data_IF_685086017828
#
_entry.id   IF_685086017828
#
_cell.length_a   1.000
_cell.length_b   1.000
_cell.length_c   1.000
_cell.angle_alpha   90.00
_cell.angle_beta   90.00
_cell.angle_gamma   90.00
#
_symmetry.space_group_name_H-M   'P 1'
#
loop_
_entity.id
_entity.type
_entity.pdbx_description
1 polymer ?
#
# COMPACT_ATOMS: atom_id res chain seq x y z
N UNK A 1 -4.34 3.59 6.25
CA UNK A 1 -3.95 2.74 5.45
C UNK A 1 -4.74 1.41 5.20
N UNK A 2 -5.85 1.15 6.12
CA UNK A 2 -6.29 -0.60 6.31
C UNK A 2 -7.55 0.00 5.02
N UNK A 3 -8.44 1.02 4.94
CA UNK A 3 -8.90 1.10 3.91
C UNK A 3 -8.57 1.26 2.28
N UNK A 4 -7.57 1.83 2.34
CA UNK A 4 -6.56 1.96 1.04
C UNK A 4 -6.61 0.46 0.63
N UNK A 5 -5.80 -0.78 1.54
CA UNK A 5 -5.64 -1.84 1.46
C UNK A 5 -6.71 -2.31 0.86
N UNK A 6 -7.48 -2.23 1.68
CA UNK A 6 -8.61 -3.57 0.96
C UNK A 6 -9.45 -2.52 -0.31
N UNK A 7 -9.39 -1.60 -0.72
CA UNK A 7 -9.42 -0.75 -2.22
C UNK A 7 -8.62 -1.34 -2.64
N UNK A 8 -7.21 -1.23 -3.10
CA UNK A 8 -6.50 -1.90 -3.36
C UNK A 8 -6.52 -3.37 -3.51
N UNK A 9 -6.74 -3.90 -2.71
CA UNK A 9 -7.17 -5.32 -2.84
C UNK A 9 -8.10 -5.68 -4.04
N UNK A 10 -9.22 -5.05 -3.73
CA UNK A 10 -10.49 -5.02 -4.65
C UNK A 10 -9.70 -4.62 -6.41
N UNK A 11 -9.40 -3.61 -6.52
CA UNK A 11 -9.02 -3.85 -7.93
C UNK A 11 -8.10 -4.84 -8.20
N UNK A 12 -6.62 -4.81 -7.25
CA UNK A 12 -6.13 -5.83 -7.88
C UNK A 12 -6.96 -7.04 -8.23
N UNK A 13 -7.51 -7.46 -7.67
CA UNK A 13 -8.87 -8.82 -8.40
C UNK A 13 -9.72 -8.51 -9.36
N UNK A 14 -10.26 -6.98 -9.35
CA UNK A 14 -10.69 -6.97 -10.68
C UNK A 14 -9.50 -6.87 -11.83
N UNK A 15 -8.46 -5.85 -11.70
CA UNK A 15 -7.37 -6.49 -12.14
C UNK A 15 -6.85 -7.63 -13.00
N UNK A 16 -6.86 -8.75 -12.13
CA UNK A 16 -6.78 -10.05 -12.67
C UNK A 16 -7.20 -10.59 -13.41
N UNK A 17 -8.98 -10.31 -13.01
CA UNK A 17 -10.34 -10.84 -13.60
C UNK A 17 -10.44 -10.42 -14.68
N UNK A 18 -10.27 -8.93 -15.11
CA UNK A 18 -10.52 -8.62 -16.80
C UNK A 18 -9.32 -8.56 -17.29
N UNK A 19 -7.91 -8.22 -16.81
CA UNK A 19 -6.81 -8.51 -17.65
C UNK A 19 -6.94 -7.02 -17.72
N UNK A 20 -6.93 -6.15 -17.71
CA UNK A 20 -6.84 -4.55 -17.90
C UNK A 20 -6.41 -4.35 -16.94
N UNK A 21 -5.25 -3.50 -16.53
CA UNK A 21 -4.56 -2.75 -15.63
C UNK A 21 -4.94 -1.48 -15.77
N UNK A 22 -5.44 -0.18 -14.86
CA UNK A 22 -5.30 0.49 -15.10
C UNK A 22 -4.34 1.33 -14.07
N UNK A 23 -3.34 1.46 -14.65
CA UNK A 23 -1.93 1.80 -13.56
C UNK A 23 -2.04 3.29 -13.02
N UNK A 24 -2.37 3.86 -13.63
CA UNK A 24 -2.60 5.79 -13.01
C UNK A 24 -3.33 5.12 -11.89
N UNK A 25 -4.29 4.51 -11.84
CA UNK A 25 -5.04 4.45 -10.13
C UNK A 25 -4.64 3.37 -9.40
N UNK A 26 -3.62 2.58 -9.63
CA UNK A 26 -2.69 1.65 -8.75
C UNK A 26 -1.36 2.54 -8.32
N UNK A 27 -0.91 3.64 -8.59
CA UNK A 27 0.18 4.33 -8.57
C UNK A 27 -0.17 5.25 -7.53
N UNK A 28 -1.64 5.57 -7.32
CA UNK A 28 -2.32 6.61 -6.56
C UNK A 28 -2.38 5.78 -5.10
N UNK A 29 -2.47 4.42 -5.57
CA UNK A 29 -2.88 3.75 -3.85
C UNK A 29 -1.66 4.15 -3.27
N UNK A 30 0.11 3.55 -4.02
CA UNK A 30 0.79 3.39 -3.61
C UNK A 30 1.40 4.88 -3.25
N UNK A 31 1.17 5.78 -3.49
CA UNK A 31 1.18 7.38 -3.34
C UNK A 31 0.84 7.50 -2.09
N UNK A 32 -0.73 7.06 -1.77
CA UNK A 32 -1.10 7.20 -0.89
C UNK A 32 -0.85 6.49 0.37
N UNK A 33 -0.91 5.56 0.35
CA UNK A 33 -0.03 4.61 1.20
C UNK A 33 0.92 5.00 1.74
N UNK A 34 1.79 5.83 0.87
CA UNK A 34 3.52 5.82 1.20
C UNK A 34 3.67 7.48 2.21
N UNK A 35 2.53 8.17 1.58
CA UNK A 35 2.04 9.26 2.25
C UNK A 35 1.77 9.34 3.92
N UNK A 36 0.79 8.26 4.08
CA UNK A 36 -0.25 7.93 5.57
C UNK A 36 1.48 6.95 6.28
N UNK A 37 1.67 6.16 5.94
CA UNK A 37 3.22 5.36 6.34
C UNK A 37 4.01 6.68 6.96
N UNK A 38 4.34 7.67 5.99
CA UNK A 38 5.12 8.73 6.89
C UNK A 38 4.22 9.24 7.75
N UNK A 39 2.80 8.97 7.85
CA UNK A 39 2.26 10.52 8.52
C UNK A 39 2.23 9.53 9.86
N UNK A 40 2.31 8.49 10.00
CA UNK A 40 2.13 8.14 11.23
C UNK A 40 3.04 7.87 11.80
N UNK A 41 4.25 7.47 10.84
CA UNK A 41 6.10 7.52 11.63
C UNK A 41 6.17 9.25 12.12
N UNK A 42 5.80 9.98 11.67
CA UNK A 42 5.66 11.48 12.47
C UNK A 42 4.77 11.53 13.83
N UNK A 43 3.87 10.88 13.84
CA UNK A 43 2.57 10.51 15.13
C UNK A 43 3.65 9.75 16.26
N UNK A 44 4.05 8.73 15.80
CA UNK A 44 4.32 7.54 16.57
C UNK A 44 5.75 7.99 17.58
N UNK A 45 6.41 8.83 16.82
CA UNK A 45 8.16 9.75 17.12
C UNK A 45 7.78 10.72 17.61
N UNK A 46 6.44 10.95 18.06
CA UNK A 46 6.79 12.45 18.60
C UNK A 46 6.26 12.33 19.73
N UNK A 47 7.66 12.74 20.99
CA UNK A 47 7.59 12.94 22.44
C UNK A 47 6.19 12.98 23.29
N UNK A 48 5.53 14.14 22.64
CA UNK A 48 4.14 14.11 23.13
C UNK A 48 3.05 12.92 23.15
N UNK A 49 3.47 12.17 22.88
CA UNK A 49 2.85 11.17 21.99
C UNK A 49 2.25 10.52 23.04
N UNK A 50 0.50 10.22 23.95
CA UNK A 50 0.18 9.77 25.30
C UNK A 50 -0.02 8.64 25.39
N UNK A 51 0.70 7.66 23.99
CA UNK A 51 0.77 6.13 23.60
C UNK A 51 1.90 5.61 24.49
N UNK A 52 1.92 4.26 24.70
CA UNK A 52 2.41 3.55 25.37
C UNK A 52 3.34 2.84 24.43
N UNK A 53 4.81 2.20 24.51
CA UNK A 53 5.50 2.13 24.15
C UNK A 53 4.98 0.39 23.15
N UNK A 54 4.34 -0.09 24.10
CA UNK A 54 3.92 -1.74 22.81
C UNK A 54 2.51 -0.95 22.16
N UNK A 55 1.99 -0.22 22.32
CA UNK A 55 0.84 0.43 21.21
C UNK A 55 1.64 1.00 20.04
N UNK A 56 2.59 2.13 20.36
CA UNK A 56 3.70 2.23 19.13
C UNK A 56 4.19 1.21 17.88
N UNK A 57 4.61 0.22 18.95
CA UNK A 57 4.95 -0.30 18.10
C UNK A 57 4.10 -1.84 17.55
N UNK A 58 2.84 -1.91 17.92
CA UNK A 58 1.90 -2.77 17.11
C UNK A 58 1.38 -2.14 15.96
N UNK A 59 1.11 -0.76 16.10
CA UNK A 59 0.84 0.18 14.88
C UNK A 59 1.93 0.25 13.63
N UNK A 60 3.48 0.63 13.98
CA UNK A 60 4.54 0.58 13.19
C UNK A 60 4.36 -0.92 12.41
N UNK A 61 4.51 -2.01 13.47
CA UNK A 61 3.99 -3.32 12.45
C UNK A 61 2.81 -3.45 11.64
N UNK A 62 1.73 -3.26 12.06
CA UNK A 62 0.49 -3.16 11.18
C UNK A 62 0.60 -1.83 9.79
N UNK A 63 1.55 -0.91 10.50
CA UNK A 63 1.69 -0.18 8.82
C UNK A 63 2.44 -0.46 7.78
N UNK A 64 3.42 -1.15 8.49
CA UNK A 64 4.65 -1.93 7.80
C UNK A 64 3.81 -3.15 7.00
N UNK A 65 2.94 -3.69 7.40
CA UNK A 65 2.01 -5.26 6.44
C UNK A 65 1.44 -4.50 5.93
N UNK A 66 0.80 -2.96 5.80
CA UNK A 66 -0.19 -2.52 4.77
C UNK A 66 0.86 -1.79 3.72
N UNK A 67 1.79 -1.51 4.47
CA UNK A 67 2.73 -0.88 2.76
C UNK A 67 3.50 -1.91 2.17
N UNK A 68 3.78 -3.00 2.86
CA UNK A 68 4.01 -4.25 1.76
C UNK A 68 3.10 -4.94 1.17
N UNK A 69 1.87 -5.83 1.30
CA UNK A 69 0.78 -5.44 0.91
C UNK A 69 0.76 -4.32 -0.45
N UNK A 70 0.55 -3.29 -0.02
CA UNK A 70 0.51 -2.15 -1.47
C UNK A 70 1.58 -2.07 -2.31
N UNK A 71 2.41 -2.54 -1.97
CA UNK A 71 4.04 -2.62 -2.99
C UNK A 71 3.44 -4.09 -3.92
N UNK A 72 3.02 -5.31 -3.06
CA UNK A 72 3.16 -6.26 -3.79
C UNK A 72 1.55 -6.03 -4.80
N UNK A 73 0.64 -5.42 -4.24
CA UNK A 73 -0.59 -4.97 -5.28
C UNK A 73 -0.62 -4.12 -6.26
N UNK A 74 0.39 -3.20 -6.33
CA UNK A 74 0.82 -1.99 -6.96
C UNK A 74 1.62 -2.70 -8.47
N UNK A 75 2.83 -3.70 -8.32
CA UNK A 75 3.57 -4.32 -8.15
C UNK A 75 3.82 -4.56 -10.13
N UNK A 76 4.95 -4.46 -10.99
CA UNK A 76 5.21 -4.94 -12.29
C UNK A 76 4.34 -5.85 -12.52
N UNK A 77 4.89 -6.81 -11.69
CA UNK A 77 4.07 -7.97 -11.74
C UNK A 77 3.35 -8.53 -12.10
N UNK A 78 1.51 -7.79 -11.19
CA UNK A 78 0.29 -7.99 -11.49
C UNK A 78 0.10 -7.24 -13.60
N UNK A 79 0.61 -6.10 -13.77
CA UNK A 79 0.83 -5.34 -15.20
C UNK A 79 1.51 -6.60 -15.98
N UNK A 80 2.57 -7.09 -15.32
CA UNK A 80 3.22 -8.47 -16.40
C UNK A 80 2.29 -9.57 -16.50
N UNK A 81 1.62 -9.78 -15.70
CA UNK A 81 1.09 -11.32 -15.58
C UNK A 81 -0.42 -10.81 -16.32
N UNK A 82 -0.52 -9.79 -16.40
CA UNK A 82 -2.02 -9.76 -17.75
C UNK A 82 -1.75 -8.86 -18.65
N UNK A 83 -0.87 -8.43 -19.06
CA UNK A 83 -0.75 -8.23 -20.24
C UNK A 83 0.68 -8.45 -21.14
N UNK A 84 1.52 -9.02 -20.04
CA UNK A 84 3.11 -9.63 -20.93
C UNK A 84 3.68 -8.34 -20.73
N UNK A 85 3.69 -7.17 -20.60
CA UNK A 85 4.60 -5.74 -20.64
C UNK A 85 5.50 -6.21 -18.94
N UNK A 86 6.32 -5.76 -19.19
CA UNK A 86 7.18 -5.48 -18.03
C UNK A 86 7.09 -3.38 -18.00
N UNK A 87 7.48 -3.53 -17.13
CA UNK A 87 7.32 -1.98 -16.90
C UNK A 87 9.00 -1.40 -17.41
N UNK A 88 9.20 -0.95 -18.22
CA UNK A 88 9.89 -0.25 -19.12
C UNK A 88 10.82 0.79 -18.41
N UNK A 89 12.04 0.61 -17.57
CA UNK A 89 12.76 1.65 -16.87
C UNK A 89 12.92 3.38 -17.57
#
# INVERSE_FOLDING_TARGET
MGRIAVDLSRNAKDVVLSGNPRPASQLAYGDAMDELHGLLFSVVLDKRCPHTVPVAVDTTLLSRHYKRFADHSVGPRILFQTTGESRTA
#
